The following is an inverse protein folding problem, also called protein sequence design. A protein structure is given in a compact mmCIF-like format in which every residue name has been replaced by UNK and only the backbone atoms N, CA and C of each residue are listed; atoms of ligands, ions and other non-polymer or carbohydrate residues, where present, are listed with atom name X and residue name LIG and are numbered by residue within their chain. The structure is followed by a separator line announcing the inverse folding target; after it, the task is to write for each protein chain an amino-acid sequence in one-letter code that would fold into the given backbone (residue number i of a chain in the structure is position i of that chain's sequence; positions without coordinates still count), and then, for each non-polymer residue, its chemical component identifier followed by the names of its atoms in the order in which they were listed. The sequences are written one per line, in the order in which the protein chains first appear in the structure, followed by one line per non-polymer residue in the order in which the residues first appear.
data_IF_335727681944
#
_entry.id   IF_335727681944
#
_cell.length_a   1.000
_cell.length_b   1.000
_cell.length_c   1.000
_cell.angle_alpha   90.00
_cell.angle_beta   90.00
_cell.angle_gamma   90.00
#
_symmetry.space_group_name_H-M   'P 1'
#
loop_
_entity.id
_entity.type
_entity.pdbx_description
1 polymer ?
#
# COMPACT_ATOMS: atom_id res chain seq x y z
N UNK A 1 22.30 -29.34 15.04
CA UNK A 1 22.86 -28.11 15.06
C UNK A 1 21.61 -27.28 15.34
N UNK A 2 21.20 -26.23 16.50
CA UNK A 2 19.60 -26.14 16.52
C UNK A 2 19.24 -25.12 15.85
N UNK A 3 17.98 -25.27 15.67
CA UNK A 3 17.18 -24.55 14.40
C UNK A 3 17.18 -23.09 15.16
N UNK A 4 17.27 -22.04 13.80
CA UNK A 4 16.85 -20.65 14.40
C UNK A 4 15.40 -20.78 14.71
N UNK A 5 15.13 -19.36 15.45
CA UNK A 5 13.65 -19.09 16.12
C UNK A 5 13.71 -17.71 15.22
N UNK A 6 14.54 -17.07 14.80
CA UNK A 6 14.10 -15.75 14.36
C UNK A 6 13.29 -16.22 12.91
N UNK A 7 12.44 -15.12 12.45
CA UNK A 7 12.37 -15.34 11.06
C UNK A 7 13.05 -14.73 10.44
N UNK A 8 12.72 -14.93 8.77
CA UNK A 8 14.01 -14.14 7.79
C UNK A 8 13.79 -12.61 8.37
N UNK A 9 15.69 -12.20 7.96
CA UNK A 9 15.59 -10.64 8.37
C UNK A 9 14.50 -9.87 7.40
N UNK A 10 13.76 -8.80 7.90
CA UNK A 10 13.07 -7.85 7.47
C UNK A 10 11.28 -8.13 7.29
N UNK A 11 11.28 -9.32 8.11
CA UNK A 11 10.04 -10.48 8.10
C UNK A 11 9.48 -10.38 9.62
N UNK A 12 8.70 -10.49 9.63
CA UNK A 12 7.91 -10.80 11.51
C UNK A 12 6.61 -11.75 11.00
N UNK A 13 6.57 -12.21 12.36
CA UNK A 13 5.96 -13.51 12.79
C UNK A 13 4.71 -12.08 13.40
N UNK A 14 3.47 -12.23 13.09
CA UNK A 14 1.93 -11.68 13.49
C UNK A 14 1.70 -12.29 14.66
N UNK A 15 1.51 -11.69 16.11
CA UNK A 15 0.64 -12.44 17.06
C UNK A 15 -0.87 -12.35 17.31
N UNK A 16 -1.16 -13.09 17.91
CA UNK A 16 -2.23 -13.22 18.08
C UNK A 16 -3.30 -11.69 18.44
N UNK A 17 -3.35 -10.45 19.12
CA UNK A 17 -3.41 -9.65 19.57
C UNK A 17 -3.56 -8.66 18.74
N UNK A 18 -2.07 -8.82 17.49
CA UNK A 18 -1.94 -7.84 16.41
C UNK A 18 -2.98 -8.55 15.35
N UNK A 19 -3.03 -10.11 15.35
CA UNK A 19 -3.57 -10.60 14.13
C UNK A 19 -5.25 -10.06 14.30
N UNK A 20 -6.17 -9.77 15.59
CA UNK A 20 -7.15 -9.21 15.86
C UNK A 20 -7.80 -8.54 15.30
N UNK A 21 -6.58 -7.60 15.29
CA UNK A 21 -6.93 -5.93 14.90
C UNK A 21 -7.00 -5.57 13.27
N UNK A 22 -5.74 -6.78 12.96
CA UNK A 22 -5.83 -6.84 11.37
C UNK A 22 -6.97 -7.68 10.72
N UNK A 23 -7.50 -8.52 10.94
CA UNK A 23 -8.65 -8.76 10.77
C UNK A 23 -10.29 -8.47 10.95
N UNK A 24 -10.10 -7.66 11.62
CA UNK A 24 -11.32 -6.52 12.10
C UNK A 24 -10.88 -5.37 10.64
N UNK A 25 -9.28 -5.12 10.60
CA UNK A 25 -9.12 -3.93 8.93
C UNK A 25 -9.39 -4.83 7.78
N UNK A 26 -9.01 -5.49 7.64
CA UNK A 26 -9.26 -6.57 6.75
C UNK A 26 -10.85 -6.49 6.11
N UNK A 27 -11.52 -6.80 6.86
CA UNK A 27 -13.18 -6.93 6.95
C UNK A 27 -13.47 -5.66 6.57
N UNK A 28 -13.62 -4.82 7.60
CA UNK A 28 -14.02 -3.15 7.11
C UNK A 28 -14.01 -3.23 5.94
N UNK A 29 -12.39 -2.76 5.24
CA UNK A 29 -11.49 -2.83 4.15
C UNK A 29 -12.33 -3.58 2.37
N UNK A 30 -12.74 -4.43 3.01
CA UNK A 30 -13.54 -5.70 2.44
C UNK A 30 -15.14 -4.89 1.86
N UNK A 31 -15.84 -4.79 3.32
CA UNK A 31 -17.11 -4.77 3.31
C UNK A 31 -17.21 -3.20 2.63
N UNK A 32 -16.21 -2.16 2.71
CA UNK A 32 -16.48 -0.71 2.40
C UNK A 32 -15.76 -0.68 0.77
N UNK A 33 -15.26 -1.83 0.31
CA UNK A 33 -14.90 -1.66 -1.05
C UNK A 33 -16.06 -2.32 -2.02
N UNK A 34 -16.85 -3.29 -1.00
CA UNK A 34 -17.61 -4.00 -2.09
C UNK A 34 -18.81 -2.86 -1.97
N UNK A 35 -19.06 -2.31 -1.04
CA UNK A 35 -20.11 -0.97 -1.19
C UNK A 35 -19.68 -0.10 -2.54
N UNK A 36 -18.76 -0.33 -2.72
CA UNK A 36 -18.57 0.88 -4.12
C UNK A 36 -18.41 0.17 -4.99
N UNK A 37 -18.59 -1.07 -5.17
CA UNK A 37 -18.70 -2.47 -6.13
C UNK A 37 -17.44 -2.81 -6.82
N UNK A 38 -16.32 -2.79 -5.99
CA UNK A 38 -15.32 -3.45 -6.08
C UNK A 38 -15.40 -4.93 -6.11
N UNK A 39 -14.77 -5.53 -6.96
CA UNK A 39 -14.50 -7.22 -6.59
C UNK A 39 -13.47 -7.44 -6.46
N UNK A 40 -13.15 -9.02 -5.64
CA UNK A 40 -12.43 -9.08 -4.77
C UNK A 40 -11.56 -10.06 -5.70
N UNK A 41 -10.43 -9.92 -6.30
CA UNK A 41 -9.78 -11.02 -6.86
C UNK A 41 -8.71 -11.39 -5.82
N UNK A 42 -7.83 -12.50 -6.50
CA UNK A 42 -6.60 -13.12 -6.31
C UNK A 42 -5.56 -13.79 -7.19
N UNK A 43 -4.67 -13.16 -7.14
CA UNK A 43 -3.27 -13.54 -8.06
C UNK A 43 -2.38 -14.26 -7.70
N UNK A 44 -1.46 -15.35 -7.92
CA UNK A 44 -0.29 -16.09 -7.88
C UNK A 44 0.78 -15.05 -6.62
N UNK A 45 1.21 -15.66 -5.74
CA UNK A 45 2.33 -14.93 -5.50
C UNK A 45 3.55 -14.49 -6.00
N UNK A 46 3.93 -15.81 -6.96
CA UNK A 46 5.05 -16.36 -7.97
C UNK A 46 4.32 -15.42 -9.25
N UNK A 47 5.27 -14.53 -9.70
CA UNK A 47 5.12 -14.28 -11.11
C UNK A 47 6.12 -14.60 -12.05
N UNK A 48 6.07 -14.71 -13.37
CA UNK A 48 7.01 -14.57 -14.42
C UNK A 48 7.99 -13.19 -14.17
N UNK A 49 9.25 -14.34 -14.22
CA UNK A 49 10.76 -12.38 -13.69
C UNK A 49 10.19 -11.42 -15.17
N UNK A 50 9.48 -11.78 -16.30
CA UNK A 50 9.82 -11.06 -17.74
C UNK A 50 8.36 -10.01 -17.15
N UNK A 51 7.68 -10.16 -16.81
CA UNK A 51 6.36 -9.60 -16.14
C UNK A 51 7.19 -8.37 -15.12
N UNK A 52 7.61 -8.61 -14.04
CA UNK A 52 7.97 -8.36 -12.50
C UNK A 52 9.54 -7.19 -13.48
N UNK A 53 10.37 -7.84 -14.70
CA UNK A 53 11.25 -6.54 -14.87
C UNK A 53 11.20 -6.02 -15.98
N UNK A 54 9.84 -6.11 -16.72
CA UNK A 54 9.67 -5.19 -17.89
C UNK A 54 9.66 -3.79 -17.96
N UNK A 55 10.52 -3.47 -17.95
CA UNK A 55 11.06 -1.80 -18.23
C UNK A 55 10.42 -0.77 -16.99
N UNK A 56 10.07 -1.33 -16.08
CA UNK A 56 10.00 -0.36 -14.93
C UNK A 56 11.58 0.40 -14.11
N UNK A 57 12.23 0.42 -15.02
CA UNK A 57 13.76 1.05 -14.40
C UNK A 57 14.20 0.47 -13.71
N UNK A 58 15.24 0.01 -13.70
CA UNK A 58 16.46 -0.65 -13.33
C UNK A 58 16.62 -0.38 -11.46
N UNK A 59 16.26 0.45 -11.13
CA UNK A 59 15.96 0.14 -9.64
C UNK A 59 15.13 -0.58 -8.83
N UNK A 60 13.54 -0.76 -9.35
CA UNK A 60 12.70 -1.90 -8.56
C UNK A 60 13.37 -3.14 -8.83
N UNK A 61 14.33 -3.77 -10.29
CA UNK A 61 15.01 -5.28 -10.43
C UNK A 61 15.42 -5.65 -9.26
N UNK A 62 16.24 -4.60 -8.77
CA UNK A 62 17.07 -4.67 -7.30
C UNK A 62 16.58 -5.34 -6.06
N UNK A 63 15.13 -4.82 -5.92
CA UNK A 63 14.45 -5.19 -4.62
C UNK A 63 13.35 -6.51 -5.05
N UNK A 64 13.51 -7.45 -6.30
CA UNK A 64 12.76 -8.48 -6.33
C UNK A 64 12.97 -9.65 -5.84
N UNK A 65 12.74 -10.29 -5.03
CA UNK A 65 12.86 -11.63 -4.62
C UNK A 65 12.83 -12.62 -5.51
N UNK A 66 14.20 -12.78 -6.47
CA UNK A 66 14.01 -13.98 -7.53
C UNK A 66 14.29 -15.43 -7.60
N UNK A 67 13.50 -16.22 -8.34
CA UNK A 67 13.37 -17.50 -7.47
C UNK A 67 14.07 -18.53 -8.82
N UNK A 68 15.04 -19.81 -8.39
CA UNK A 68 15.82 -19.89 -9.03
C UNK A 68 15.16 -21.29 -9.69
N UNK A 69 15.66 -20.94 -11.17
CA UNK A 69 15.14 -22.41 -11.83
C UNK A 69 15.24 -23.90 -10.99
N UNK A 70 14.70 -24.91 -11.26
CA UNK A 70 14.97 -25.91 -11.00
C UNK A 70 15.04 -27.31 -12.16
N UNK A 71 15.62 -28.18 -11.16
CA UNK A 71 16.27 -29.41 -12.00
C UNK A 71 17.62 -29.05 -13.30
N UNK A 72 16.59 -30.12 -14.34
CA UNK A 72 17.20 -29.97 -15.50
C UNK A 72 17.61 -28.41 -15.85
N UNK A 73 16.60 -27.77 -15.91
CA UNK A 73 16.72 -26.12 -16.30
C UNK A 73 17.61 -26.00 -15.90
N UNK A 74 17.97 -26.16 -14.66
CA UNK A 74 19.09 -25.13 -13.19
C UNK A 74 19.88 -25.36 -14.01
N UNK A 75 20.63 -27.29 -14.03
CA UNK A 75 21.44 -27.81 -14.53
C UNK A 75 22.07 -27.22 -15.56
N UNK A 76 21.52 -27.22 -16.72
CA UNK A 76 21.53 -26.31 -17.80
C UNK A 76 22.16 -25.10 -18.03
N UNK A 77 21.45 -24.19 -17.18
CA UNK A 77 21.85 -22.82 -17.09
C UNK A 77 23.04 -22.95 -16.53
N UNK A 78 23.63 -23.62 -15.12
CA UNK A 78 25.06 -23.39 -14.57
C UNK A 78 25.88 -24.02 -15.70
N UNK A 79 25.60 -25.10 -16.91
CA UNK A 79 26.94 -25.26 -17.29
C UNK A 79 26.90 -24.29 -18.26
N UNK A 80 25.87 -23.58 -18.70
CA UNK A 80 26.02 -22.66 -19.75
C UNK A 80 27.47 -21.56 -19.56
N UNK A 81 26.92 -21.37 -17.90
CA UNK A 81 27.81 -19.93 -17.25
C UNK A 81 29.35 -20.53 -16.91
N UNK A 82 29.06 -21.72 -16.58
CA UNK A 82 30.30 -22.54 -16.35
C UNK A 82 31.62 -22.00 -18.02
N UNK A 83 30.76 -22.10 -18.81
CA UNK A 83 31.49 -21.97 -20.23
C UNK A 83 32.33 -20.56 -20.30
N UNK A 84 31.25 -19.70 -20.20
CA UNK A 84 30.94 -18.39 -20.06
C UNK A 84 32.06 -18.05 -18.93
N UNK A 85 31.87 -18.21 -17.58
CA UNK A 85 33.00 -17.69 -16.61
C UNK A 85 34.31 -17.73 -16.61
N UNK A 86 34.71 -19.30 -17.34
CA UNK A 86 35.82 -19.78 -17.52
C UNK A 86 37.08 -18.52 -18.62
N UNK A 87 36.17 -17.41 -19.43
CA UNK A 87 36.35 -16.38 -19.91
C UNK A 87 36.97 -15.41 -19.57
N UNK A 88 35.80 -15.34 -18.30
CA UNK A 88 36.39 -14.22 -17.79
C UNK A 88 36.34 -13.91 -15.97
N UNK A 89 37.95 -14.34 -16.01
CA UNK A 89 38.69 -14.11 -13.96
C UNK A 89 38.03 -12.91 -13.65
N UNK A 90 37.00 -13.01 -12.30
CA UNK A 90 37.15 -12.20 -11.68
C UNK A 90 35.29 -11.47 -12.10
N UNK A 91 34.78 -11.90 -12.96
CA UNK A 91 33.27 -11.13 -13.28
C UNK A 91 32.25 -11.51 -12.53
N UNK A 92 31.14 -10.77 -12.16
CA UNK A 92 29.67 -11.57 -11.54
C UNK A 92 29.35 -12.42 -12.02
N UNK A 93 28.83 -13.41 -11.51
CA UNK A 93 27.81 -14.21 -12.49
C UNK A 93 26.29 -13.67 -12.49
N UNK A 94 25.75 -13.05 -13.45
CA UNK A 94 24.74 -12.70 -13.70
C UNK A 94 23.47 -13.89 -13.29
N UNK A 95 22.43 -13.30 -12.35
CA UNK A 95 21.43 -14.06 -12.00
C UNK A 95 20.23 -13.92 -12.94
N UNK A 96 20.00 -13.83 -13.91
CA UNK A 96 18.97 -13.60 -15.30
C UNK A 96 18.54 -15.15 -16.02
N UNK A 97 20.11 -15.81 -16.37
CA UNK A 97 20.31 -17.03 -16.57
C UNK A 97 19.46 -18.07 -15.87
N UNK A 98 20.02 -17.95 -14.17
CA UNK A 98 19.37 -19.11 -13.22
C UNK A 98 17.87 -18.91 -13.03
N UNK A 99 17.29 -17.55 -13.27
CA UNK A 99 16.12 -17.38 -12.71
C UNK A 99 15.25 -17.40 -13.48
N UNK A 100 13.62 -17.69 -13.23
CA UNK A 100 12.46 -17.79 -14.33
C UNK A 100 11.02 -17.41 -13.75
N UNK A 101 11.49 -16.90 -12.18
CA UNK A 101 10.29 -16.28 -11.38
C UNK A 101 10.90 -15.57 -10.51
N UNK A 102 9.88 -15.08 -9.89
CA UNK A 102 9.97 -14.23 -8.67
C UNK A 102 9.03 -14.28 -7.57
N UNK A 103 9.05 -13.41 -6.20
CA UNK A 103 8.25 -13.01 -5.80
C UNK A 103 7.69 -11.58 -5.98
N UNK A 104 6.03 -11.69 -6.39
CA UNK A 104 5.39 -10.20 -6.61
C UNK A 104 6.13 -9.08 -5.52
N UNK A 105 6.30 -7.67 -6.34
CA UNK A 105 6.77 -6.68 -5.54
C UNK A 105 5.88 -5.59 -5.34
N UNK A 106 4.80 -5.64 -5.61
CA UNK A 106 3.48 -4.97 -5.86
C UNK A 106 1.86 -6.07 -6.14
N UNK A 107 1.00 -5.03 -6.01
CA UNK A 107 -0.43 -6.07 -6.71
C UNK A 107 -0.47 -6.02 -8.22
N UNK A 108 -0.33 -4.48 -8.62
CA UNK A 108 -0.31 -3.93 -9.91
C UNK A 108 0.03 -4.80 -11.44
N UNK A 109 1.29 -5.14 -11.03
CA UNK A 109 1.59 -6.05 -11.64
C UNK A 109 1.16 -7.39 -12.48
N UNK A 110 0.82 -8.19 -11.49
CA UNK A 110 -0.06 -9.23 -11.26
C UNK A 110 -1.82 -9.09 -11.79
N UNK A 111 -2.00 -7.71 -11.27
CA UNK A 111 -3.51 -7.33 -11.93
C UNK A 111 -3.80 -7.45 -13.58
N UNK A 112 -2.36 -6.24 -14.08
CA UNK A 112 -2.55 -6.07 -15.23
C UNK A 112 -2.62 -7.46 -16.24
N UNK A 113 -1.74 -8.36 -16.12
CA UNK A 113 -1.72 -9.65 -16.08
C UNK A 113 -2.71 -10.89 -15.96
N UNK A 114 -3.39 -10.54 -15.19
CA UNK A 114 -5.11 -10.96 -14.69
C UNK A 114 -5.70 -10.32 -15.90
N UNK A 115 -5.92 -9.18 -15.31
CA UNK A 115 -6.90 -8.35 -16.72
C UNK A 115 -6.88 -8.86 -18.04
N UNK A 116 -5.74 -9.06 -18.43
CA UNK A 116 -5.18 -9.30 -19.57
C UNK A 116 -5.52 -11.18 -20.41
N UNK A 117 -5.25 -11.62 -19.37
CA UNK A 117 -6.02 -12.74 -19.72
C UNK A 117 -7.52 -13.16 -19.79
N UNK A 118 -7.74 -12.33 -19.21
CA UNK A 118 -9.38 -12.89 -18.66
C UNK A 118 -9.89 -11.43 -19.01
N UNK A 119 -9.98 -10.48 -19.59
CA UNK A 119 -10.22 -9.45 -20.33
C UNK A 119 -12.29 -9.87 -20.72
N UNK A 120 -12.19 -10.91 -22.09
CA UNK A 120 -13.58 -10.84 -22.07
C UNK A 120 -14.30 -11.76 -21.15
N UNK A 121 -14.11 -12.18 -19.82
CA UNK A 121 -14.83 -12.54 -18.88
C UNK A 121 -15.13 -11.45 -17.48
N UNK A 122 -14.40 -10.39 -17.78
CA UNK A 122 -14.36 -9.42 -16.47
C UNK A 122 -15.53 -8.07 -16.76
N UNK A 123 -16.31 -7.74 -15.86
CA UNK A 123 -16.89 -6.27 -16.38
C UNK A 123 -16.06 -5.52 -17.03
N UNK A 124 -16.22 -4.42 -17.50
CA UNK A 124 -16.31 -2.81 -18.20
C UNK A 124 -17.39 -1.82 -17.62
N UNK A 125 -16.62 -0.90 -17.06
CA UNK A 125 -14.54 -0.41 -16.45
C UNK A 125 -14.95 -1.73 -15.12
N UNK A 126 -13.98 -2.45 -15.14
CA UNK A 126 -13.47 -3.52 -14.29
C UNK A 126 -12.84 -2.60 -13.06
N UNK A 127 -14.09 -3.03 -11.84
CA UNK A 127 -12.92 -2.46 -10.20
C UNK A 127 -12.42 -3.64 -9.86
N UNK A 128 -11.60 -3.46 -9.29
CA UNK A 128 -10.60 -4.76 -8.41
C UNK A 128 -10.42 -4.38 -6.96
N UNK A 129 -10.44 -4.95 -6.46
CA UNK A 129 -10.08 -5.24 -4.92
C UNK A 129 -9.34 -6.08 -4.99
N UNK A 130 -7.82 -6.09 -5.04
CA UNK A 130 -6.75 -7.25 -4.31
C UNK A 130 -5.84 -7.23 -2.96
N UNK A 131 -5.75 -7.87 -2.17
CA UNK A 131 -5.14 -7.93 -1.41
C UNK A 131 -4.00 -9.06 -0.97
N UNK A 132 -3.21 -9.10 -0.40
CA UNK A 132 -2.31 -9.77 -0.10
C UNK A 132 -0.67 -9.56 -0.17
N UNK A 133 -0.14 -10.47 0.30
CA UNK A 133 1.43 -9.82 0.09
C UNK A 133 1.78 -9.82 -1.03
N UNK A 134 3.22 -9.03 -0.56
CA UNK A 134 3.97 -8.62 -1.39
C UNK A 134 5.60 -8.74 -0.57
N UNK A 135 6.51 -8.83 -1.87
CA UNK A 135 8.25 -8.64 -1.25
C UNK A 135 8.82 -7.79 -1.85
N UNK A 136 9.82 -7.06 -0.84
CA UNK A 136 10.83 -6.05 -1.82
C UNK A 136 11.82 -6.13 -0.86
N UNK A 137 13.50 -6.42 -1.50
CA UNK A 137 14.16 -6.62 -0.57
C UNK A 137 14.86 -5.54 -0.29
N UNK A 138 13.93 -4.35 0.31
CA UNK A 138 14.35 -3.14 0.67
C UNK A 138 14.85 -3.06 2.32
N UNK A 139 15.60 -2.28 2.33
CA UNK A 139 16.20 -1.93 3.81
C UNK A 139 15.17 -2.17 4.85
N UNK A 140 15.41 -2.55 5.94
CA UNK A 140 14.23 -3.08 6.80
C UNK A 140 14.49 -1.57 7.70
N UNK A 141 13.23 -1.47 7.80
CA UNK A 141 13.16 -0.04 8.86
C UNK A 141 11.29 -0.26 10.14
N UNK A 142 11.49 1.01 10.41
CA UNK A 142 9.80 1.14 11.37
C UNK A 142 8.67 1.14 10.49
N UNK A 143 8.06 0.19 10.10
CA UNK A 143 6.86 0.40 9.44
C UNK A 143 7.06 -0.22 7.92
N UNK A 144 8.35 -0.42 7.43
CA UNK A 144 8.65 -0.78 6.34
C UNK A 144 9.28 -2.33 6.67
N UNK A 145 8.73 -3.58 5.96
CA UNK A 145 8.82 -4.83 6.02
C UNK A 145 9.55 -5.35 4.66
N UNK A 146 9.93 -6.30 4.60
CA UNK A 146 10.42 -7.08 3.15
C UNK A 146 9.58 -8.41 2.88
N UNK A 147 8.66 -8.07 3.51
CA UNK A 147 7.06 -9.25 3.97
C UNK A 147 6.16 -8.20 4.22
N UNK A 148 4.92 -7.90 3.24
CA UNK A 148 4.08 -6.89 3.78
C UNK A 148 2.49 -6.87 3.30
N UNK A 149 1.41 -6.20 3.75
CA UNK A 149 0.10 -6.77 2.69
C UNK A 149 0.22 -5.34 2.34
N UNK A 150 -0.38 -5.69 0.71
CA UNK A 150 -0.68 -4.46 0.13
C UNK A 150 -2.62 -4.55 0.40
N UNK A 151 -3.20 -3.39 0.47
CA UNK A 151 -4.64 -3.60 -0.12
C UNK A 151 -5.00 -2.30 -1.24
N UNK A 152 -4.81 -3.40 -2.23
CA UNK A 152 -5.08 -2.26 -3.42
C UNK A 152 -6.83 -2.30 -4.04
N UNK A 153 -7.26 -1.17 -4.81
CA UNK A 153 -8.32 -1.23 -5.57
C UNK A 153 -7.55 -0.26 -6.58
N UNK A 154 -8.15 -0.78 -7.92
CA UNK A 154 -7.93 -0.45 -8.86
C UNK A 154 -9.04 -0.42 -9.98
N UNK A 155 -9.72 0.67 -10.94
CA UNK A 155 -10.26 0.63 -12.14
C UNK A 155 -9.71 0.60 -13.30
N UNK A 156 -9.99 -0.02 -13.96
CA UNK A 156 -9.39 -0.70 -15.28
C UNK A 156 -10.73 -0.39 -16.41
N UNK A 157 -10.57 0.32 -17.77
CA UNK A 157 -11.39 0.69 -18.21
C UNK A 157 -12.45 1.87 -18.26
N UNK A 158 -11.66 3.24 -17.28
CA UNK A 158 -12.66 4.39 -17.16
C UNK A 158 -11.33 5.75 -17.35
N UNK A 159 -11.87 6.34 -18.65
CA UNK A 159 -10.87 7.03 -19.17
C UNK A 159 -10.95 8.59 -18.44
N UNK A 160 -12.01 8.61 -18.21
CA UNK A 160 -12.69 10.07 -17.20
C UNK A 160 -12.10 10.21 -15.42
N UNK A 161 -12.35 11.32 -15.14
CA UNK A 161 -12.14 11.48 -13.54
C UNK A 161 -12.60 10.59 -12.71
N UNK A 162 -13.90 10.07 -12.83
CA UNK A 162 -14.76 9.26 -12.25
C UNK A 162 -13.89 8.16 -11.33
N UNK A 163 -13.08 7.42 -12.50
CA UNK A 163 -12.11 6.11 -11.51
C UNK A 163 -11.44 7.19 -10.69
N UNK A 164 -10.68 8.55 -10.32
CA UNK A 164 -9.65 9.13 -9.48
C UNK A 164 -11.15 9.51 -8.17
N UNK A 165 -12.05 9.87 -8.68
CA UNK A 165 -12.83 10.35 -7.45
C UNK A 165 -13.60 9.39 -6.81
N UNK A 166 -13.77 8.05 -7.38
CA UNK A 166 -14.86 6.66 -6.87
C UNK A 166 -13.40 6.46 -5.63
N UNK A 167 -11.86 6.44 -6.32
CA UNK A 167 -11.12 5.91 -5.49
C UNK A 167 -10.82 6.25 -4.52
N UNK A 168 -10.58 8.06 -4.50
CA UNK A 168 -10.48 8.52 -3.31
C UNK A 168 -11.84 8.27 -2.20
N UNK A 169 -12.85 8.84 -2.20
CA UNK A 169 -14.10 8.36 -1.88
C UNK A 169 -14.42 6.64 -1.20
N UNK A 170 -13.85 5.93 -2.03
CA UNK A 170 -13.94 4.53 -1.46
C UNK A 170 -12.72 4.29 -0.45
N UNK A 171 -11.39 4.86 -0.49
CA UNK A 171 -10.45 4.90 0.50
C UNK A 171 -10.44 5.66 1.70
N UNK A 172 -11.05 6.83 1.57
CA UNK A 172 -11.38 7.58 2.83
C UNK A 172 -12.35 6.81 3.32
N UNK A 173 -13.21 7.09 2.72
CA UNK A 173 -14.49 6.36 3.66
C UNK A 173 -13.96 5.23 4.55
N UNK A 174 -13.19 4.14 3.94
CA UNK A 174 -13.03 2.97 4.67
C UNK A 174 -11.71 3.31 5.79
N UNK A 175 -10.85 4.41 5.37
CA UNK A 175 -9.87 5.22 6.93
C UNK A 175 -10.56 5.87 7.81
N UNK A 176 -12.15 6.68 7.44
CA UNK A 176 -12.74 7.43 8.22
C UNK A 176 -13.39 6.10 9.05
N UNK A 177 -13.98 4.63 8.61
CA UNK A 177 -14.35 3.62 9.09
C UNK A 177 -13.49 3.21 9.91
N UNK A 178 -12.60 2.88 9.74
CA UNK A 178 -11.31 2.99 10.90
C UNK A 178 -10.92 3.25 11.58
N UNK A 179 -11.62 4.33 12.05
CA UNK A 179 -11.02 6.00 13.42
C UNK A 179 -10.73 6.48 12.87
N UNK A 180 -9.31 6.86 11.86
CA UNK A 180 -8.97 7.57 11.15
C UNK A 180 -9.67 9.08 10.84
N UNK A 181 -9.11 10.08 11.17
CA UNK A 181 -9.39 11.61 11.06
C UNK A 181 -8.58 12.68 10.87
N UNK A 182 -8.42 13.82 10.18
CA UNK A 182 -7.87 14.79 10.06
C UNK A 182 -6.26 14.58 9.12
N UNK A 183 -6.83 13.49 8.14
CA UNK A 183 -5.60 13.10 7.44
C UNK A 183 -5.54 13.86 6.20
N UNK A 184 -4.96 13.68 5.10
CA UNK A 184 -4.77 14.27 4.56
C UNK A 184 -4.60 13.90 2.96
N UNK A 185 -5.16 13.58 1.67
CA UNK A 185 -4.85 13.04 0.79
C UNK A 185 -4.13 14.43 -0.03
N UNK A 186 -2.77 14.11 -0.58
CA UNK A 186 -2.51 14.56 -1.38
C UNK A 186 -1.89 14.10 -2.70
N UNK A 187 -2.44 15.29 -3.61
CA UNK A 187 -2.77 15.11 -4.86
C UNK A 187 -1.40 15.90 -6.11
N UNK A 188 -1.28 15.35 -7.16
CA UNK A 188 -0.37 15.88 -7.98
C UNK A 188 -0.95 15.02 -9.60
N UNK A 189 -0.31 16.04 -10.50
CA UNK A 189 -0.34 15.14 -11.75
C UNK A 189 0.87 15.11 -12.63
N UNK A 190 1.41 13.47 -12.91
CA UNK A 190 2.72 14.08 -13.77
C UNK A 190 2.67 14.57 -15.10
N UNK A 191 1.44 14.99 -15.53
CA UNK A 191 1.26 16.12 -16.71
C UNK A 191 1.77 17.44 -16.21
N UNK A 192 1.23 18.12 -15.20
CA UNK A 192 1.59 19.08 -14.08
C UNK A 192 3.64 18.85 -14.12
N UNK A 193 3.87 17.83 -13.52
CA UNK A 193 5.48 17.84 -13.70
C UNK A 193 6.01 18.23 -14.70
N UNK A 194 5.68 17.46 -15.91
CA UNK A 194 6.16 17.53 -16.92
C UNK A 194 6.43 19.25 -17.29
N UNK A 195 5.24 19.76 -17.72
CA UNK A 195 5.02 21.12 -18.15
C UNK A 195 5.94 22.06 -17.06
N UNK A 196 6.14 21.71 -15.74
CA UNK A 196 7.11 22.29 -15.08
C UNK A 196 8.50 22.53 -15.43
N UNK A 197 8.77 21.15 -15.62
CA UNK A 197 9.84 20.48 -16.17
C UNK A 197 10.49 21.64 -17.94
N UNK A 198 9.50 20.77 -18.77
CA UNK A 198 9.49 21.52 -19.89
C UNK A 198 9.35 23.17 -19.81
N UNK A 199 8.46 24.01 -19.06
CA UNK A 199 8.85 25.51 -19.04
C UNK A 199 10.30 25.98 -18.61
N UNK A 200 10.70 25.05 -17.77
CA UNK A 200 12.08 25.43 -17.35
C UNK A 200 13.66 25.11 -18.35
N UNK A 201 12.97 24.08 -19.40
CA UNK A 201 14.37 24.52 -20.25
C UNK A 201 14.61 22.88 -20.22
N UNK A 202 14.51 22.06 -19.24
CA UNK A 202 15.28 20.52 -19.60
C UNK A 202 14.62 19.73 -20.27
N UNK A 203 15.30 19.00 -20.70
CA UNK A 203 15.31 17.83 -21.60
C UNK A 203 14.37 16.86 -21.57
N UNK A 204 13.60 16.32 -22.45
CA UNK A 204 12.52 15.72 -22.11
C UNK A 204 12.65 14.03 -21.49
N UNK A 205 13.50 13.62 -22.33
CA UNK A 205 14.41 12.18 -22.10
C UNK A 205 14.92 12.41 -20.58
N UNK A 206 15.50 13.34 -19.84
CA UNK A 206 15.72 13.55 -19.27
C UNK A 206 14.74 13.84 -17.32
N UNK A 207 13.56 14.13 -18.02
CA UNK A 207 12.98 14.53 -16.89
C UNK A 207 12.37 13.36 -15.75
N UNK A 208 12.63 12.27 -15.55
CA UNK A 208 12.41 11.40 -14.74
C UNK A 208 13.51 11.52 -13.55
N UNK A 209 14.49 11.78 -13.88
CA UNK A 209 15.90 12.35 -13.01
C UNK A 209 15.47 13.86 -12.97
N UNK A 210 14.91 14.68 -13.13
CA UNK A 210 14.70 15.85 -12.45
C UNK A 210 13.64 15.55 -11.47
N UNK A 211 12.33 14.61 -11.55
CA UNK A 211 12.03 13.90 -11.11
C UNK A 211 12.19 13.55 -9.29
N UNK A 212 13.35 12.44 -9.93
CA UNK A 212 13.98 11.82 -8.77
C UNK A 212 14.21 12.67 -7.71
N UNK A 213 15.27 13.62 -8.19
CA UNK A 213 15.59 15.12 -7.48
C UNK A 213 14.53 15.68 -6.82
N UNK A 214 13.60 16.20 -7.21
CA UNK A 214 12.78 16.80 -6.74
C UNK A 214 11.76 15.92 -5.70
N UNK A 215 11.78 14.95 -5.47
CA UNK A 215 11.16 13.83 -4.59
C UNK A 215 12.06 13.95 -3.10
N UNK A 216 13.15 14.43 -3.41
CA UNK A 216 13.99 14.40 -2.05
C UNK A 216 13.53 15.88 -1.53
N UNK A 217 12.62 17.10 -2.27
CA UNK A 217 12.63 18.19 -1.59
C UNK A 217 12.44 18.57 -0.25
N UNK A 218 11.11 17.80 0.16
CA UNK A 218 10.76 17.42 1.34
C UNK A 218 12.01 17.38 2.65
N UNK A 219 12.89 16.42 2.29
CA UNK A 219 14.45 16.69 2.96
C UNK A 219 15.98 17.27 2.44
N UNK A 220 15.59 17.69 1.54
CA UNK A 220 17.00 18.40 1.04
C UNK A 220 16.58 20.30 0.98
N UNK A 221 15.46 20.35 1.17
CA UNK A 221 14.77 21.74 0.68
C UNK A 221 15.55 22.18 -1.00
N UNK A 222 14.99 23.58 -1.34
CA UNK A 222 14.89 23.50 -2.50
C UNK A 222 16.19 23.95 -3.16
N UNK A 223 17.42 24.63 -1.94
CA UNK A 223 18.99 24.80 -2.02
C UNK A 223 19.52 23.33 -2.33
N UNK A 224 19.19 22.58 -1.69
CA UNK A 224 18.98 21.07 -1.87
C UNK A 224 19.02 20.40 -3.39
N UNK A 225 17.89 20.74 -3.50
CA UNK A 225 17.00 20.32 -5.02
C UNK A 225 17.95 20.86 -5.76
N UNK A 226 18.26 22.34 -5.85
CA UNK A 226 19.10 23.00 -6.84
C UNK A 226 20.56 22.53 -7.09
N UNK A 227 21.24 22.70 -5.72
CA UNK A 227 22.59 21.74 -5.89
C UNK A 227 22.55 20.32 -7.07
N UNK A 228 21.58 19.44 -6.09
CA UNK A 228 21.58 18.11 -6.99
C UNK A 228 21.23 18.04 -8.18
N UNK A 229 20.70 18.91 -8.96
CA UNK A 229 20.57 19.91 -10.27
C UNK A 229 21.18 19.83 -11.03
N UNK A 230 22.18 20.78 -10.65
CA UNK A 230 23.36 21.55 -11.05
C UNK A 230 24.61 20.08 -11.06
N UNK A 231 24.65 19.24 -9.78
CA UNK A 231 25.83 18.24 -9.81
C UNK A 231 25.20 17.14 -10.74
N UNK A 232 23.78 16.74 -10.81
CA UNK A 232 23.31 15.81 -11.86
C UNK A 232 23.81 16.79 -13.99
N UNK A 233 24.63 17.84 -14.00
CA UNK A 233 24.41 18.40 -15.27
C UNK A 233 23.27 19.10 -16.14
N UNK A 234 22.74 19.33 -15.22
CA UNK A 234 21.69 20.40 -15.47
C UNK A 234 21.90 21.86 -15.59
N UNK A 235 21.54 22.88 -16.34
CA UNK A 235 22.28 24.55 -16.46
C UNK A 235 21.84 24.69 -15.09
N UNK A 236 22.25 25.79 -14.61
CA UNK A 236 21.85 26.82 -13.69
C UNK A 236 20.95 27.23 -13.92
N UNK A 237 20.49 27.97 -15.24
CA UNK A 237 19.41 28.58 -15.10
C UNK A 237 17.87 27.91 -15.24
N UNK A 238 17.98 26.54 -16.17
CA UNK A 238 16.96 25.31 -15.87
C UNK A 238 16.69 25.30 -14.47
N UNK A 239 17.67 24.91 -13.36
CA UNK A 239 17.42 24.81 -12.24
C UNK A 239 16.94 25.81 -11.47
N UNK A 240 17.56 26.86 -11.77
CA UNK A 240 17.25 28.46 -10.91
C UNK A 240 15.20 28.39 -11.23
N UNK A 241 15.24 28.28 -12.39
CA UNK A 241 13.85 28.84 -12.88
C UNK A 241 13.00 27.45 -12.44
N UNK A 242 12.96 26.33 -12.35
CA UNK A 242 12.46 24.83 -11.33
C UNK A 242 12.04 25.66 -10.07
N UNK A 243 13.22 26.23 -9.49
CA UNK A 243 12.61 26.51 -7.67
C UNK A 243 11.82 27.78 -7.43
N UNK A 244 12.16 28.85 -8.64
CA UNK A 244 11.41 30.35 -8.87
C UNK A 244 9.92 29.71 -8.63
N UNK A 245 9.48 28.70 -9.90
CA UNK A 245 8.21 28.02 -9.83
C UNK A 245 7.79 27.89 -8.28
N UNK A 246 8.70 27.00 -7.50
CA UNK A 246 7.93 26.76 -6.22
C UNK A 246 8.04 27.87 -5.05
N UNK A 247 8.58 28.82 -5.53
CA UNK A 247 8.29 30.47 -5.11
C UNK A 247 7.48 31.00 -5.19
N UNK A 248 7.42 30.67 -6.40
CA UNK A 248 5.67 31.85 -6.74
C UNK A 248 4.52 30.71 -6.55
N UNK A 249 4.22 29.26 -6.52
CA UNK A 249 3.58 28.69 -5.77
C UNK A 249 3.32 28.73 -4.29
N UNK A 250 4.17 29.10 -3.50
CA UNK A 250 4.21 29.74 -1.98
C UNK A 250 3.52 31.16 -2.36
N UNK A 251 4.29 31.66 -2.56
CA UNK A 251 3.89 33.32 -2.97
C UNK A 251 2.39 33.09 -3.16
N UNK A 252 2.02 32.69 -3.78
CA UNK A 252 0.52 32.96 -4.37
C UNK A 252 -0.16 32.17 -3.67
N UNK A 253 0.03 31.10 -3.10
CA UNK A 253 -0.69 30.59 -1.95
C UNK A 253 -0.45 30.97 -0.11
N UNK A 254 0.01 31.74 -0.09
CA UNK A 254 1.20 32.27 0.93
C UNK A 254 -0.11 32.89 1.70
N UNK A 255 -1.36 33.42 1.49
CA UNK A 255 -2.11 33.81 2.39
C UNK A 255 -3.13 33.23 2.70
N UNK A 256 -2.96 31.72 2.56
CA UNK A 256 -3.87 30.35 2.94
C UNK A 256 -3.03 29.76 3.66
N UNK A 257 -4.05 29.02 4.71
CA UNK A 257 -3.20 27.92 5.38
C UNK A 257 -2.87 26.24 4.40
N UNK A 258 -1.77 26.47 4.56
CA UNK A 258 -1.08 25.13 4.08
C UNK A 258 -2.23 23.95 3.90
N UNK A 259 -2.09 23.57 3.18
CA UNK A 259 -3.32 22.25 2.97
C UNK A 259 -4.22 22.57 3.26
N UNK A 260 -5.60 23.41 2.95
CA UNK A 260 -6.16 23.52 2.72
C UNK A 260 -6.81 23.82 1.04
N UNK A 261 -7.82 23.98 0.80
CA UNK A 261 -8.39 23.64 -0.22
C UNK A 261 -8.55 25.02 -1.43
N UNK A 262 -8.39 26.08 -0.41
CA UNK A 262 -8.10 27.88 -0.70
C UNK A 262 -6.37 27.90 -1.25
N UNK A 263 -5.52 27.16 -0.33
CA UNK A 263 -4.55 26.92 -0.72
C UNK A 263 -4.09 26.32 -2.04
N UNK A 264 -4.68 24.90 -2.19
CA UNK A 264 -4.47 24.13 -3.44
C UNK A 264 -5.11 25.69 -4.50
N UNK A 265 -6.49 25.87 -4.40
CA UNK A 265 -7.02 26.91 -5.40
C UNK A 265 -5.80 27.43 -6.17
N UNK A 266 -5.47 28.71 -5.44
CA UNK A 266 -4.37 29.42 -5.72
C UNK A 266 -3.34 28.43 -5.92
N UNK A 267 -2.72 27.87 -5.85
CA UNK A 267 -1.37 26.66 -6.45
C UNK A 267 -2.00 26.48 -7.57
N UNK A 268 -2.98 26.16 -8.36
CA UNK A 268 -3.68 25.42 -9.11
C UNK A 268 -3.89 26.92 -10.01
N UNK A 269 -4.44 27.64 -9.81
CA UNK A 269 -4.71 29.34 -10.25
C UNK A 269 -3.25 29.81 -11.27
N UNK A 270 -2.14 29.58 -10.12
CA UNK A 270 -0.77 30.15 -10.57
C UNK A 270 -0.27 29.62 -11.61
N UNK A 271 -0.36 28.05 -11.63
CA UNK A 271 0.26 27.06 -12.52
C UNK A 271 -0.49 27.40 -13.98
N UNK A 272 -1.78 27.50 -14.25
CA UNK A 272 -2.47 27.92 -15.52
C UNK A 272 -2.11 29.12 -15.58
N UNK A 273 -1.56 29.92 -14.85
CA UNK A 273 -0.96 31.32 -15.62
C UNK A 273 0.06 30.66 -15.75
N UNK A 274 0.85 30.08 -15.41
CA UNK A 274 2.61 29.94 -15.79
C UNK A 274 3.06 28.89 -17.17
N UNK A 275 1.91 27.65 -16.76
CA UNK A 275 2.12 26.73 -17.94
C UNK A 275 1.15 26.72 -18.74
N UNK A 276 0.52 28.05 -19.11
CA UNK A 276 -0.34 28.33 -20.22
C UNK A 276 0.32 28.05 -21.60
N UNK A 277 -0.47 26.87 -22.63
CA UNK A 277 0.65 26.62 -23.74
C UNK A 277 1.48 25.82 -23.76
N UNK A 278 1.79 24.81 -22.57
CA UNK A 278 2.54 23.81 -22.38
C UNK A 278 2.24 22.46 -21.49
N UNK A 279 1.14 22.94 -20.38
CA UNK A 279 0.29 22.02 -20.02
C UNK A 279 -1.32 21.76 -21.54
N UNK A 280 -1.56 20.30 -21.03
CA UNK A 280 -2.80 19.74 -21.62
C UNK A 280 -4.04 20.89 -21.34
N UNK A 281 -4.56 21.22 -21.93
CA UNK A 281 -6.25 21.94 -21.69
C UNK A 281 -7.33 21.69 -20.37
N UNK A 282 -7.30 19.82 -20.54
CA UNK A 282 -7.69 19.27 -19.65
C UNK A 282 -6.93 18.84 -17.92
N UNK A 283 -5.80 19.19 -17.99
CA UNK A 283 -5.53 18.90 -16.79
C UNK A 283 -5.92 19.37 -15.39
N UNK A 284 -5.64 20.90 -15.52
CA UNK A 284 -5.85 21.49 -14.36
C UNK A 284 -7.65 21.79 -14.40
N UNK A 285 -8.34 22.03 -15.10
CA UNK A 285 -9.93 21.35 -14.85
C UNK A 285 -10.23 20.14 -14.85
N UNK A 286 -9.34 19.05 -14.85
CA UNK A 286 -9.60 18.13 -14.15
C UNK A 286 -9.61 17.69 -13.44
N UNK A 287 -8.78 18.30 -12.63
CA UNK A 287 -7.99 18.35 -11.09
C UNK A 287 -9.30 18.63 -10.33
N UNK A 288 -9.99 20.10 -10.47
CA UNK A 288 -10.91 20.92 -10.79
C UNK A 288 -11.92 20.08 -9.88
N UNK A 289 -12.59 19.21 -10.73
CA UNK A 289 -13.83 18.39 -11.23
C UNK A 289 -13.26 17.31 -9.99
N UNK A 290 -11.95 16.80 -9.54
CA UNK A 290 -11.91 16.04 -8.93
C UNK A 290 -11.77 16.48 -7.48
N UNK A 291 -11.60 17.86 -7.38
CA UNK A 291 -11.43 18.53 -5.60
C UNK A 291 -12.90 18.84 -5.42
N UNK A 292 -14.10 19.50 -6.09
CA UNK A 292 -15.28 19.70 -6.16
C UNK A 292 -15.79 18.50 -5.86
N UNK A 293 -15.64 17.60 -6.62
CA UNK A 293 -16.63 16.08 -6.89
C UNK A 293 -16.04 15.58 -5.29
N UNK A 294 -15.02 15.33 -4.90
CA UNK A 294 -14.68 14.98 -3.83
C UNK A 294 -15.24 15.40 -2.77
N UNK A 295 -15.13 16.68 -2.61
CA UNK A 295 -15.47 17.54 -1.68
C UNK A 295 -17.02 17.78 -1.34
N UNK A 296 -17.20 17.37 -2.60
CA UNK A 296 -19.08 17.53 -2.12
C UNK A 296 -19.83 16.40 -1.77
N UNK A 297 -18.98 14.92 -1.40
CA UNK A 297 -19.06 13.80 -1.45
C UNK A 297 -18.40 13.05 -0.38
N UNK A 298 -17.75 13.61 0.47
CA UNK A 298 -16.85 13.13 1.70
C UNK A 298 -17.37 12.92 2.41
N UNK A 299 -18.12 11.33 3.17
CA UNK A 299 -18.16 11.43 4.13
C UNK A 299 -17.25 11.33 5.06
N UNK A 300 -15.85 11.41 4.90
CA UNK A 300 -14.61 11.26 6.47
C UNK A 300 -14.24 12.51 6.51
N UNK A 301 -13.73 12.61 7.67
CA UNK A 301 -13.33 13.87 8.00
C UNK A 301 -11.36 13.75 7.31
N UNK A 302 -11.24 14.27 6.21
CA UNK A 302 -9.92 14.57 5.52
C UNK A 302 -9.78 15.75 4.46
N UNK A 303 -9.19 16.15 4.39
CA UNK A 303 -8.45 16.96 3.37
C UNK A 303 -8.10 16.72 2.54
N UNK A 304 -8.43 17.13 0.53
CA UNK A 304 -7.57 16.92 -0.19
C UNK A 304 -6.69 18.06 -0.47
N UNK A 305 -5.82 18.11 -1.17
CA UNK A 305 -4.37 18.86 -0.71
C UNK A 305 -4.06 18.76 -2.15
N UNK A 306 -3.55 19.84 -2.92
CA UNK A 306 -2.91 19.66 -4.10
C UNK A 306 -1.22 19.72 -3.79
N UNK A 307 -0.10 19.22 -3.96
CA UNK A 307 1.17 19.16 -3.58
C UNK A 307 2.15 18.68 -5.00
N UNK A 308 2.43 19.70 -5.80
CA UNK A 308 3.46 19.84 -6.79
C UNK A 308 4.60 19.30 -6.39
N UNK A 309 5.07 18.85 -5.28
CA UNK A 309 6.80 17.74 -5.00
C UNK A 309 6.22 16.58 -4.79
N UNK A 310 4.75 16.06 -5.02
CA UNK A 310 4.80 14.60 -5.27
C UNK A 310 5.15 14.10 -6.53
N UNK A 311 5.67 12.98 -6.55
CA UNK A 311 6.44 12.52 -7.53
C UNK A 311 5.90 11.01 -8.40
N UNK A 312 6.11 10.18 -6.79
CA UNK A 312 5.67 8.72 -6.81
C UNK A 312 6.85 7.98 -7.88
N UNK A 313 7.67 6.61 -6.67
CA UNK A 313 8.63 6.42 -7.32
C UNK A 313 8.34 5.20 -8.35
N UNK A 314 7.17 5.34 -9.00
CA UNK A 314 6.85 4.37 -10.23
C UNK A 314 7.02 5.23 -11.35
N UNK A 315 7.99 4.65 -11.86
CA UNK A 315 7.91 5.38 -13.18
C UNK A 315 6.69 5.04 -14.70
N UNK A 316 5.34 4.18 -14.35
CA UNK A 316 4.85 4.25 -14.83
C UNK A 316 2.96 4.53 -14.81
N UNK A 317 3.63 5.86 -14.04
CA UNK A 317 2.37 6.60 -13.93
C UNK A 317 2.37 7.72 -14.86
N UNK A 318 0.65 8.14 -15.47
CA UNK A 318 0.88 8.61 -16.53
C UNK A 318 -0.03 10.07 -16.35
N UNK A 319 -0.61 9.89 -15.37
CA UNK A 319 -1.52 11.38 -15.27
C UNK A 319 -1.80 11.24 -13.72
N UNK A 320 -2.64 11.38 -12.92
CA UNK A 320 -2.95 11.94 -11.34
C UNK A 320 -2.38 10.77 -10.75
N UNK A 321 -1.68 11.60 -9.73
CA UNK A 321 -0.76 10.45 -8.52
C UNK A 321 -1.28 10.84 -7.24
N UNK A 322 -1.89 9.82 -6.03
CA UNK A 322 -2.19 10.28 -5.37
C UNK A 322 -1.70 9.56 -3.75
N UNK A 323 -1.22 10.59 -2.72
CA UNK A 323 -0.81 9.92 -1.53
C UNK A 323 -1.37 9.90 -0.40
N UNK A 324 -1.23 9.57 0.82
CA UNK A 324 -2.17 9.53 1.83
C UNK A 324 -0.95 9.62 3.24
N UNK A 325 -1.61 11.52 3.41
CA UNK A 325 -0.38 11.70 4.53
C UNK A 325 -1.47 12.08 6.11
N UNK A 326 -0.71 10.78 6.71
CA UNK A 326 -0.98 10.74 8.31
C UNK A 326 -0.36 11.82 9.53
N UNK A 327 -1.31 12.40 9.93
CA UNK A 327 -0.22 13.53 10.98
C UNK A 327 0.01 12.58 12.06
N UNK A 328 0.53 11.47 12.49
CA UNK A 328 0.91 10.69 13.51
C UNK A 328 2.17 9.99 13.09
N UNK A 329 2.45 9.59 11.69
CA UNK A 329 3.68 9.25 11.64
C UNK A 329 4.37 10.07 10.69
N UNK A 330 3.97 11.65 9.95
CA UNK A 330 4.91 12.07 9.36
C UNK A 330 5.01 12.03 8.13
N UNK A 331 4.76 10.30 7.43
CA UNK A 331 4.84 10.09 6.28
C UNK A 331 4.10 9.16 5.71
N UNK A 332 3.98 9.19 4.36
CA UNK A 332 2.93 8.50 3.56
C UNK A 332 2.73 6.91 4.31
N UNK A 333 0.88 6.54 3.84
CA UNK A 333 0.45 5.59 4.35
C UNK A 333 0.38 4.60 3.02
N UNK A 334 0.05 5.44 2.18
CA UNK A 334 -0.45 4.58 0.61
C UNK A 334 -0.57 5.59 -0.35
N UNK A 335 -0.81 5.25 -1.47
CA UNK A 335 -1.32 6.04 -2.17
C UNK A 335 -1.02 5.16 -4.12
N UNK A 336 -1.26 5.74 -4.79
CA UNK A 336 -1.01 5.26 -6.46
C UNK A 336 -1.24 6.21 -7.25
N UNK A 337 -1.76 6.13 -8.59
CA UNK A 337 -2.75 6.62 -9.48
C UNK A 337 -2.86 6.38 -10.81
N UNK A 338 -3.10 6.91 -11.91
CA UNK A 338 -3.04 6.92 -13.46
C UNK A 338 -2.08 6.09 -13.86
N UNK A 339 -2.52 4.75 -14.64
CA UNK A 339 -1.33 4.13 -15.36
C UNK A 339 -1.70 3.49 -16.35
N UNK A 340 -2.02 3.97 -17.38
CA UNK A 340 -2.89 3.79 -18.74
C UNK A 340 -2.42 2.89 -19.02
N UNK A 341 -0.67 3.60 -19.59
CA UNK A 341 -0.10 2.68 -20.74
C UNK A 341 0.56 1.04 -19.58
N UNK A 342 0.22 0.63 -18.89
CA UNK A 342 1.07 -0.19 -18.26
C UNK A 342 0.07 -1.47 -18.64
N UNK A 343 -1.53 -1.38 -19.11
CA UNK A 343 -2.28 -2.39 -19.80
C UNK A 343 -2.10 -2.69 -21.16
N UNK A 344 -1.55 -1.71 -21.63
CA UNK A 344 -1.22 -1.96 -23.40
C UNK A 344 -0.20 -2.68 -23.55
N UNK A 345 0.26 -2.47 -22.99
CA UNK A 345 2.09 -3.70 -22.77
C UNK A 345 1.47 -5.23 -22.70
N UNK A 346 0.80 -5.75 -22.13
CA UNK A 346 -0.21 -6.56 -22.31
C UNK A 346 -1.23 -7.06 -23.38
N UNK A 347 -1.97 -6.41 -23.64
CA UNK A 347 -3.02 -6.31 -24.41
C UNK A 347 -2.55 -5.89 -25.79
N UNK A 348 -1.71 -5.06 -26.17
CA UNK A 348 -1.20 -4.13 -26.89
C UNK A 348 -2.48 -3.31 -27.36
N UNK A 349 -3.18 -2.95 -26.41
CA UNK A 349 -4.72 -1.52 -26.84
C UNK A 349 -4.52 -0.90 -25.84
N UNK A 350 -4.76 0.36 -25.84
CA UNK A 350 -4.52 1.52 -24.89
C UNK A 350 -6.00 1.55 -23.89
N UNK A 351 -5.78 1.12 -22.70
CA UNK A 351 -6.76 0.98 -21.88
C UNK A 351 -6.47 1.56 -20.21
N UNK A 352 -7.53 2.61 -20.09
CA UNK A 352 -7.00 3.08 -19.29
C UNK A 352 -7.20 2.72 -18.12
N UNK A 353 -6.39 2.75 -16.71
CA UNK A 353 -6.23 2.06 -15.71
C UNK A 353 -5.74 3.12 -14.40
N UNK A 354 -6.71 3.12 -13.16
CA UNK A 354 -5.87 3.82 -12.38
C UNK A 354 -6.15 3.13 -11.03
N UNK A 355 -5.46 2.94 -10.07
CA UNK A 355 -5.38 2.81 -8.72
C UNK A 355 -5.33 3.10 -8.13
N UNK A 356 -5.30 2.91 -5.92
CA UNK A 356 -5.08 3.62 -4.95
C UNK A 356 -4.75 2.29 -3.81
N UNK A 357 -3.58 2.16 -3.33
CA UNK A 357 -3.61 1.35 -1.96
C UNK A 357 -3.29 1.73 -1.02
N UNK A 358 -3.48 0.82 0.08
CA UNK A 358 -3.51 1.84 1.54
C UNK A 358 -2.18 0.84 2.25
N UNK A 359 -1.38 1.90 2.74
CA UNK A 359 0.04 0.97 3.36
C UNK A 359 -0.61 0.57 4.51
N UNK A 360 -1.25 -0.63 4.49
CA UNK A 360 -1.92 -1.63 5.61
C UNK A 360 -0.61 -1.52 6.50
N UNK A 361 0.30 -2.00 6.65
CA UNK A 361 1.44 -2.08 7.85
C UNK A 361 1.76 -1.15 8.64
N UNK A 362 1.23 0.33 8.29
CA UNK A 362 1.28 1.32 8.38
C UNK A 362 0.25 1.96 9.40
N UNK A 363 -0.85 1.63 8.23
CA UNK A 363 -2.17 1.55 9.15
C UNK A 363 -2.28 1.04 10.74
N UNK A 364 -2.03 -0.48 10.60
CA UNK A 364 -1.94 -1.48 11.78
C UNK A 364 -0.94 -0.68 12.69
N UNK A 365 0.41 -0.30 12.09
CA UNK A 365 0.83 0.35 13.01
C UNK A 365 0.58 1.22 14.57
N UNK A 366 -0.12 2.31 13.68
CA UNK A 366 -1.03 3.61 14.00
C UNK A 366 -1.57 3.05 14.96
N UNK A 367 -2.49 2.01 14.93
CA UNK A 367 -3.88 1.29 15.68
C UNK A 367 -3.07 0.80 16.47
N UNK A 368 -2.19 0.41 16.60
CA UNK A 368 -1.31 -0.29 17.98
C UNK A 368 -0.64 0.31 18.68
N UNK A 369 0.37 1.46 18.14
CA UNK A 369 0.57 2.56 19.27
C UNK A 369 -0.67 3.33 19.85
N UNK A 370 -2.00 3.40 19.03
CA UNK A 370 -2.78 4.42 19.74
C UNK A 370 -3.78 3.06 20.86
N UNK A 371 -3.39 1.95 20.63
CA UNK A 371 -4.06 0.74 21.60
C UNK A 371 -5.52 1.06 21.37
N UNK A 372 -5.97 0.48 20.21
CA UNK A 372 -7.04 0.50 19.35
C UNK A 372 -7.99 -0.52 19.76
N UNK A 373 -8.99 -0.10 20.22
CA UNK A 373 -10.31 -0.97 20.49
C UNK A 373 -11.03 -1.62 19.55
N UNK A 374 -11.08 -2.32 19.44
CA UNK A 374 -12.03 -3.36 18.12
C UNK A 374 -13.55 -3.02 18.46
N UNK A 375 -14.48 -2.40 17.85
CA UNK A 375 -15.90 -1.96 17.78
C UNK A 375 -16.49 -3.32 17.95
N UNK A 376 -17.37 -3.40 19.00
CA UNK A 376 -18.30 -4.18 18.78
C UNK A 376 -17.25 -6.08 18.98
N UNK A 377 -16.88 -5.80 19.58
CA UNK A 377 -15.89 -7.07 20.33
C UNK A 377 -16.79 -7.96 20.79
N UNK A 378 -16.69 -9.36 20.09
CA UNK A 378 -17.67 -10.38 21.02
C UNK A 378 -17.08 -10.44 22.33
N UNK A 379 -17.78 -11.15 23.44
CA UNK A 379 -17.45 -11.25 24.82
C UNK A 379 -16.75 -12.90 24.65
N UNK A 380 -15.52 -12.35 25.39
CA UNK A 380 -14.60 -13.99 25.66
C UNK A 380 -14.77 -14.12 26.58
N UNK A 381 -15.23 -15.50 26.95
CA UNK A 381 -15.29 -15.73 27.97
C UNK A 381 -14.63 -17.63 28.37
N UNK A 382 -14.03 -17.33 29.54
CA UNK A 382 -13.26 -18.66 29.45
C UNK A 382 -13.66 -19.77 30.40
N UNK A 383 -13.79 -21.25 30.43
CA UNK A 383 -14.62 -22.11 30.89
C UNK A 383 -13.24 -23.03 31.58
N UNK A 384 -12.72 -22.58 32.97
CA UNK A 384 -11.53 -23.48 33.37
C UNK A 384 -12.24 -25.25 34.32
N UNK A 385 -11.89 -25.86 33.64
CA UNK A 385 -12.40 -27.25 34.07
C UNK A 385 -11.42 -27.63 34.58
N UNK A 386 -11.99 -28.13 36.44
CA UNK A 386 -10.74 -29.42 37.00
C UNK A 386 -10.56 -30.54 36.15
N UNK A 387 -9.27 -31.05 36.61
CA UNK A 387 -8.70 -32.16 36.24
C UNK A 387 -10.05 -33.19 36.28
N UNK A 388 -9.61 -34.11 35.66
CA UNK A 388 -10.83 -35.63 35.46
C UNK A 388 -12.09 -35.43 35.98
N UNK A 389 -12.27 -34.64 35.17
CA UNK A 389 -13.57 -34.13 35.25
C UNK A 389 -14.79 -35.52 34.66
N UNK A 390 -15.47 -36.01 35.40
CA UNK A 390 -16.85 -36.87 35.25
C UNK A 390 -16.97 -36.93 33.90
N UNK A 391 -17.20 -37.66 32.59
CA UNK A 391 -17.40 -37.44 31.62
C UNK A 391 -19.32 -37.18 31.12
N UNK A 392 -19.92 -37.29 32.09
CA UNK A 392 -21.58 -36.92 31.80
C UNK A 392 -21.11 -35.80 32.42
N UNK A 393 -20.48 -34.84 32.86
CA UNK A 393 -20.43 -33.36 33.30
C UNK A 393 -19.38 -32.57 32.69
N UNK A 394 -18.34 -33.15 32.28
CA UNK A 394 -17.67 -32.54 31.07
C UNK A 394 -18.60 -32.69 29.64
N UNK A 395 -19.41 -33.75 29.38
CA UNK A 395 -20.81 -33.36 27.98
C UNK A 395 -21.55 -32.44 28.37
N UNK A 396 -21.88 -31.74 29.62
CA UNK A 396 -23.15 -30.63 30.49
C UNK A 396 -22.13 -29.50 30.06
N UNK A 397 -20.73 -29.30 30.39
CA UNK A 397 -19.85 -28.14 30.07
C UNK A 397 -19.83 -27.82 28.49
N UNK A 398 -19.67 -28.57 28.21
CA UNK A 398 -19.30 -28.60 26.56
C UNK A 398 -20.45 -28.35 26.03
N UNK A 399 -21.88 -28.67 26.05
CA UNK A 399 -22.57 -28.30 25.68
C UNK A 399 -23.12 -26.88 25.72
N UNK A 400 -22.92 -26.67 26.82
CA UNK A 400 -23.28 -25.39 27.47
C UNK A 400 -22.34 -24.21 26.97
N UNK A 401 -20.66 -24.76 26.48
CA UNK A 401 -20.22 -23.93 26.16
C UNK A 401 -20.47 -23.60 24.48
N UNK A 402 -21.11 -24.88 23.52
CA UNK A 402 -21.54 -25.00 22.46
C UNK A 402 -22.68 -23.83 22.57
N UNK A 403 -24.07 -23.58 23.18
CA UNK A 403 -24.87 -22.91 23.40
C UNK A 403 -24.62 -21.58 23.16
N UNK A 404 -23.35 -21.35 24.11
CA UNK A 404 -22.83 -19.62 24.28
C UNK A 404 -21.82 -19.44 22.75
N UNK A 405 -21.19 -20.29 22.35
CA UNK A 405 -20.59 -19.90 20.69
C UNK A 405 -21.48 -19.82 20.15
N UNK A 406 -22.87 -20.59 19.61
CA UNK A 406 -23.99 -20.26 19.01
C UNK A 406 -24.84 -18.82 18.69
N UNK A 407 -24.58 -18.03 20.38
CA UNK A 407 -24.95 -16.94 20.70
C UNK A 407 -24.24 -15.78 20.46
N UNK A 408 -23.23 -16.26 19.62
CA UNK A 408 -21.97 -15.21 19.00
C UNK A 408 -20.81 -15.08 20.30
N UNK A 409 -20.89 -15.54 21.26
CA UNK A 409 -19.70 -15.28 22.24
C UNK A 409 -18.09 -16.32 22.02
N UNK A 410 -17.13 -15.78 22.61
CA UNK A 410 -16.20 -16.41 21.77
C UNK A 410 -15.63 -17.40 23.75
N UNK A 411 -15.97 -18.78 23.55
CA UNK A 411 -16.13 -19.71 24.56
C UNK A 411 -14.60 -20.33 24.67
N UNK A 412 -13.60 -20.17 25.26
CA UNK A 412 -12.30 -21.36 25.74
C UNK A 412 -12.83 -21.79 26.66
N UNK A 413 -12.21 -22.99 26.17
CA UNK A 413 -12.54 -24.36 27.50
C UNK A 413 -10.55 -24.74 27.73
N UNK A 414 -10.61 -25.20 28.76
CA UNK A 414 -9.06 -25.38 28.88
C UNK A 414 -9.24 -25.64 30.64
N UNK A 415 -8.59 -26.52 31.00
CA UNK A 415 -8.07 -27.46 32.36
C UNK A 415 -7.89 -26.19 33.26
N UNK A 416 -8.11 -26.51 34.27
CA UNK A 416 -7.36 -25.36 35.42
C UNK A 416 -5.86 -25.89 35.75
N UNK A 417 -5.16 -24.96 35.87
CA UNK A 417 -3.49 -25.33 36.69
C UNK A 417 -3.74 -25.15 38.12
N UNK A 418 -2.72 -25.48 38.03
CA UNK A 418 -2.25 -25.34 39.68
C UNK A 418 -2.46 -23.93 40.03
N UNK A 419 -1.84 -23.39 39.85
CA UNK A 419 -2.08 -21.75 39.33
C UNK A 419 -3.30 -20.88 38.76
N UNK A 420 -4.38 -20.74 39.76
CA UNK A 420 -5.76 -20.66 38.92
C UNK A 420 -5.99 -18.85 38.88
N UNK A 421 -5.00 -18.47 39.59
CA UNK A 421 -5.15 -17.05 39.49
C UNK A 421 -4.17 -16.08 38.68
N UNK A 422 -3.28 -16.88 38.31
CA UNK A 422 -2.36 -16.43 37.37
C UNK A 422 -2.64 -16.93 35.99
N UNK A 423 -3.06 -18.15 35.67
CA UNK A 423 -4.21 -18.76 34.50
C UNK A 423 -4.76 -17.67 34.25
N UNK A 424 -6.09 -16.95 35.24
CA UNK A 424 -6.97 -16.01 35.09
C UNK A 424 -5.94 -14.72 34.67
N UNK A 425 -5.21 -14.38 35.08
CA UNK A 425 -4.45 -13.29 34.91
C UNK A 425 -4.26 -13.16 33.57
N UNK A 426 -3.42 -14.32 33.34
CA UNK A 426 -2.61 -14.41 31.22
C UNK A 426 -3.88 -14.62 30.55
N UNK A 427 -5.30 -15.31 31.11
CA UNK A 427 -5.87 -15.34 30.09
C UNK A 427 -6.83 -13.69 29.69
N UNK A 428 -7.45 -12.46 30.82
CA UNK A 428 -7.11 -11.59 30.61
C UNK A 428 -6.48 -10.45 30.19
N UNK A 429 -4.91 -10.85 29.82
CA UNK A 429 -4.29 -9.84 29.00
C UNK A 429 -4.44 -10.57 27.27
N UNK A 430 -5.11 -11.93 27.62
CA UNK A 430 -5.61 -11.93 26.32
C UNK A 430 -7.66 -11.42 26.05
N UNK A 431 -7.88 -10.59 26.57
CA UNK A 431 -9.25 -10.17 26.53
C UNK A 431 -10.39 -10.91 27.08
N UNK A 432 -9.85 -11.95 27.79
CA UNK A 432 -10.76 -13.09 28.56
C UNK A 432 -11.61 -12.09 29.51
N UNK A 433 -13.13 -11.43 29.43
CA UNK A 433 -13.37 -10.81 30.70
C UNK A 433 -14.27 -11.42 31.65
N UNK A 434 -14.68 -12.53 31.12
CA UNK A 434 -15.72 -13.27 31.90
C UNK A 434 -15.00 -15.39 32.16
N UNK A 435 -15.36 -15.41 33.84
CA UNK A 435 -14.69 -16.99 34.34
C UNK A 435 -15.47 -17.74 34.66
N UNK A 436 -15.47 -19.13 34.20
CA UNK A 436 -16.31 -19.68 34.84
C UNK A 436 -15.45 -21.11 35.03
N UNK A 437 -15.85 -21.22 36.82
CA UNK A 437 -15.13 -22.52 36.99
C UNK A 437 -16.24 -23.64 37.12
N UNK A 438 -15.42 -25.07 36.84
CA UNK A 438 -16.11 -26.23 36.95
C UNK A 438 -15.33 -27.36 37.59
N UNK A 439 -16.04 -27.57 38.95
CA UNK A 439 -15.38 -28.48 39.97
C UNK A 439 -16.28 -30.15 39.85
N UNK A 440 -15.63 -30.85 40.18
CA UNK A 440 -16.18 -32.28 39.80
C UNK A 440 -17.23 -32.27 41.10
N UNK A 441 -17.04 -32.22 42.10
CA UNK A 441 -18.38 -32.06 43.14
C UNK A 441 -18.61 -30.50 43.32
N UNK A 442 -20.28 -30.31 42.96
CA UNK A 442 -20.77 -29.17 43.79
C UNK A 442 -20.21 -28.67 45.04
N UNK A 443 -19.54 -27.76 44.94
CA UNK A 443 -19.19 -26.94 46.80
C UNK A 443 -20.63 -26.35 47.18
N UNK A 444 -21.29 -27.03 47.87
CA UNK A 444 -22.28 -26.22 48.43
C UNK A 444 -22.38 -24.51 49.19
#
# INVERSE_FOLDING_TARGET
MALTKKPVTGMKDILPAEMEIRDYCISVIKKTYAEFGFLSIETPCVENLENLTSKSGGDNEKLIFKILKRGEKLQSALAGLAGTAAEQEGAAIPDAPLTDGGLRYDLTVPLVRYFSAHENELPMPFKALQMGNVWRADRPQKGRYRQFMQCDIDIIGEASNLAEIELILATTTTLGRLGFKGFQIRINDRQILKAMAASCGFPQDRFDEVFIILDKMDKIGKDGVLKELTEAGFTEESAAQYIALFDGLEAAAGSFTPGTAEHSAASLAYLEEKLTGVIGEEVLPGLREIFGSVEAAKAADFTLVFDPTIVRGMSYYTGTIFEIAMPELGISCGGSGRYDGMVGRFTGKDVPACGFSIGFERIILILLEQGYQIPGKPVKAAYLIEKNMPSDRLSEIIRKAQQERESGKQVLVVRMNKNRKFQKEQLAEQGYEQFEEFYKEMTK
#
